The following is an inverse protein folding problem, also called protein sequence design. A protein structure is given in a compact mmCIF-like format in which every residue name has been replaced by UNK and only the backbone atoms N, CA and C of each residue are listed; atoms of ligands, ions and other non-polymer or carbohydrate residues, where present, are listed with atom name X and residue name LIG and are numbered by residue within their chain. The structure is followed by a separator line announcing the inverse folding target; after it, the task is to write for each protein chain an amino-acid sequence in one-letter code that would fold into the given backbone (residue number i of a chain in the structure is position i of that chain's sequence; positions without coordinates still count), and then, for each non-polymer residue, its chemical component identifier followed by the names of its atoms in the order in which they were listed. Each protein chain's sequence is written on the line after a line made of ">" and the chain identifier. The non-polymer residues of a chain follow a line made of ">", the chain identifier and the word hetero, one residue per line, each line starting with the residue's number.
data_IF_922558978392
#
_entry.id   IF_922558978392
#
_cell.length_a   1.000
_cell.length_b   1.000
_cell.length_c   1.000
_cell.angle_alpha   90.00
_cell.angle_beta   90.00
_cell.angle_gamma   90.00
#
_symmetry.space_group_name_H-M   'P 1'
#
loop_
_entity.id
_entity.type
_entity.pdbx_description
1 polymer ?
#
# COMPACT_ATOMS: atom_id res chain seq x y z
N UNK A 1 -35.35 -4.34 10.37
CA UNK A 1 -34.15 -5.24 10.52
C UNK A 1 -33.01 -4.02 10.20
N UNK A 2 -32.38 -3.39 11.16
CA UNK A 2 -31.61 -2.64 11.86
C UNK A 2 -30.10 -3.50 10.29
N UNK A 3 -29.54 -2.82 9.42
CA UNK A 3 -28.46 -2.52 8.62
C UNK A 3 -27.22 -3.08 10.03
N UNK A 4 -26.57 -3.96 9.91
CA UNK A 4 -25.37 -4.29 10.58
C UNK A 4 -24.29 -2.91 10.98
N UNK A 5 -24.33 -2.37 11.91
CA UNK A 5 -23.57 -1.34 11.92
C UNK A 5 -21.54 -1.17 11.08
N UNK A 6 -21.49 -0.12 10.34
CA UNK A 6 -20.47 -0.29 9.30
C UNK A 6 -19.08 -0.84 10.32
N UNK A 7 -18.92 -0.93 11.00
CA UNK A 7 -17.92 -1.10 12.21
C UNK A 7 -17.62 -2.47 11.95
N UNK A 8 -18.73 -3.52 11.92
CA UNK A 8 -18.67 -4.93 12.05
C UNK A 8 -18.56 -5.50 10.59
N UNK A 9 -18.51 -4.63 9.77
CA UNK A 9 -18.38 -4.99 7.89
C UNK A 9 -16.85 -4.64 7.84
N UNK A 10 -16.19 -4.06 8.28
CA UNK A 10 -14.59 -3.69 7.80
C UNK A 10 -13.93 -4.99 8.71
N UNK A 11 -14.50 -5.11 10.28
CA UNK A 11 -13.68 -5.95 11.27
C UNK A 11 -13.86 -7.34 10.86
N UNK A 12 -15.14 -7.95 10.67
CA UNK A 12 -15.59 -9.35 10.06
C UNK A 12 -15.00 -9.57 8.93
N UNK A 13 -14.63 -8.99 7.66
CA UNK A 13 -14.23 -9.72 6.64
C UNK A 13 -13.17 -9.46 6.01
N UNK A 14 -12.10 -9.12 6.93
CA UNK A 14 -11.06 -8.77 6.31
C UNK A 14 -10.35 -7.73 5.76
N UNK A 15 -12.28 -6.91 4.80
CA UNK A 15 -11.77 -6.04 3.96
C UNK A 15 -10.86 -4.47 4.58
N UNK A 16 -9.82 -4.91 6.05
CA UNK A 16 -9.21 -3.63 6.61
C UNK A 16 -7.73 -2.97 6.04
N UNK A 17 -8.48 -2.03 5.22
CA UNK A 17 -7.90 -1.68 3.93
C UNK A 17 -8.34 -0.76 3.29
N UNK A 18 -7.99 0.37 2.11
CA UNK A 18 -8.67 1.18 1.63
C UNK A 18 -8.54 0.46 -0.26
N UNK A 19 -8.15 -0.83 -0.17
CA UNK A 19 -8.67 -1.20 -1.54
C UNK A 19 -9.59 -0.53 -2.63
N UNK A 20 -10.55 0.43 -2.22
CA UNK A 20 -10.79 1.05 -3.54
C UNK A 20 -10.21 2.00 -3.97
N UNK A 21 -9.27 2.84 -3.28
CA UNK A 21 -8.22 3.72 -3.74
C UNK A 21 -7.03 2.87 -4.07
N UNK A 22 -6.80 1.89 -3.36
CA UNK A 22 -5.96 1.41 -3.99
C UNK A 22 -6.21 0.44 -5.53
N UNK A 23 -6.77 -0.13 -6.16
CA UNK A 23 -7.69 -0.71 -7.31
C UNK A 23 -7.72 1.00 -7.98
N UNK A 24 -7.93 1.85 -7.43
CA UNK A 24 -8.67 2.84 -8.26
C UNK A 24 -7.42 3.85 -9.01
N UNK A 25 -5.80 3.39 -7.91
CA UNK A 25 -4.84 4.06 -8.20
C UNK A 25 -4.23 3.39 -9.52
N UNK A 26 -4.21 2.35 -9.31
CA UNK A 26 -3.79 1.15 -10.52
C UNK A 26 -4.65 1.07 -11.84
N UNK A 27 -5.95 1.69 -11.50
CA UNK A 27 -6.22 1.86 -13.07
C UNK A 27 -6.13 3.23 -13.62
N UNK A 28 -5.95 4.44 -12.44
CA UNK A 28 -5.71 5.39 -13.16
C UNK A 28 -4.43 5.78 -13.52
N UNK A 29 -3.00 5.11 -13.00
CA UNK A 29 -1.98 5.00 -13.54
C UNK A 29 -1.56 3.99 -14.57
N UNK A 30 -2.67 3.68 -14.77
CA UNK A 30 -2.27 3.13 -16.38
C UNK A 30 -2.37 1.09 -16.48
N UNK A 31 -2.27 0.72 -15.23
CA UNK A 31 -2.39 -0.75 -14.80
C UNK A 31 -3.39 -1.54 -15.39
N UNK A 32 -3.25 -2.18 -16.28
CA UNK A 32 -4.12 -2.93 -16.95
C UNK A 32 -3.55 -4.92 -17.51
N UNK A 33 -4.82 -5.59 -16.94
CA UNK A 33 -4.50 -7.24 -17.07
C UNK A 33 -3.84 -7.19 -18.20
N UNK A 34 -2.97 -8.19 -18.52
CA UNK A 34 -1.71 -8.74 -19.31
C UNK A 34 -1.00 -7.78 -19.92
N UNK A 35 -0.35 -7.15 -18.76
CA UNK A 35 1.30 -6.59 -18.58
C UNK A 35 2.35 -7.24 -18.58
N UNK A 36 1.58 -8.61 -18.21
CA UNK A 36 3.12 -9.56 -17.69
C UNK A 36 2.46 -9.96 -16.42
N UNK A 37 3.51 -11.06 -15.76
CA UNK A 37 3.88 -11.11 -14.46
C UNK A 37 3.74 -10.07 -12.92
N UNK A 38 2.75 -9.79 -12.15
CA UNK A 38 3.13 -8.88 -11.39
C UNK A 38 3.03 -9.90 -9.80
N UNK A 39 4.17 -8.95 -9.32
CA UNK A 39 4.50 -9.33 -7.82
C UNK A 39 3.62 -8.42 -6.81
N UNK A 40 3.01 -8.68 -6.16
CA UNK A 40 2.14 -8.16 -4.46
C UNK A 40 3.79 -8.39 -3.85
N UNK A 41 3.93 -7.10 -2.90
CA UNK A 41 5.14 -7.48 -1.58
C UNK A 41 3.84 -6.94 -0.57
N UNK A 42 3.98 -7.44 0.34
CA UNK A 42 3.26 -7.99 1.58
C UNK A 42 1.58 -7.76 1.37
N UNK A 43 1.40 -8.78 1.07
CA UNK A 43 0.10 -9.35 0.36
C UNK A 43 -0.90 -9.79 1.91
N UNK A 44 -0.10 -9.64 3.04
CA UNK A 44 -0.89 -9.78 4.15
C UNK A 44 -1.85 -11.08 4.25
N UNK A 45 -3.46 -10.77 4.42
CA UNK A 45 -4.46 -11.93 4.76
C UNK A 45 -4.98 -12.08 2.85
N UNK A 46 -4.30 -11.56 1.61
CA UNK A 46 -4.25 -12.01 0.23
C UNK A 46 -5.50 -11.56 -0.18
N UNK A 47 -6.10 -10.10 0.31
CA UNK A 47 -7.31 -9.82 -0.30
C UNK A 47 -6.99 -9.01 -1.37
N UNK A 48 -5.98 -8.12 -1.69
CA UNK A 48 -6.14 -7.53 -2.77
C UNK A 48 -5.05 -8.50 -3.87
N UNK A 49 -4.41 -9.23 -3.33
CA UNK A 49 -4.13 -10.26 -4.56
C UNK A 49 -4.99 -11.19 -4.99
N UNK A 50 -6.65 -11.78 -4.84
CA UNK A 50 -7.29 -12.12 -4.77
C UNK A 50 -8.32 -11.13 -5.88
N UNK A 51 -8.38 -10.02 -5.42
CA UNK A 51 -8.87 -8.76 -6.37
C UNK A 51 -8.58 -8.82 -7.50
N UNK A 52 -6.92 -8.50 -7.51
CA UNK A 52 -5.68 -8.86 -8.67
C UNK A 52 -6.12 -9.65 -9.45
N UNK A 53 -6.05 -10.89 -9.10
CA UNK A 53 -6.28 -12.36 -9.99
C UNK A 53 -7.33 -12.31 -10.54
N UNK A 54 -9.00 -11.84 -9.73
CA UNK A 54 -10.06 -11.83 -10.36
C UNK A 54 -10.49 -10.73 -11.38
N UNK A 55 -9.19 -9.51 -11.37
CA UNK A 55 -9.60 -8.91 -12.59
C UNK A 55 -8.58 -9.03 -13.70
N UNK A 56 -8.01 -10.41 -13.59
CA UNK A 56 -7.21 -11.10 -14.55
C UNK A 56 -5.83 -10.76 -14.73
N UNK A 57 -5.37 -10.31 -13.93
CA UNK A 57 -3.97 -10.27 -13.93
C UNK A 57 -3.21 -11.56 -13.15
N UNK A 58 -1.91 -11.78 -13.97
CA UNK A 58 -1.14 -12.82 -13.77
C UNK A 58 0.11 -12.33 -12.46
N UNK A 59 -1.14 -12.48 -11.25
CA UNK A 59 -0.55 -12.01 -10.21
C UNK A 59 0.11 -12.88 -8.98
N UNK A 60 1.16 -13.17 -8.17
CA UNK A 60 1.77 -13.58 -7.08
C UNK A 60 1.85 -12.54 -6.00
N UNK A 61 2.20 -13.13 -4.43
CA UNK A 61 2.35 -12.14 -3.76
C UNK A 61 3.50 -13.04 -2.83
N UNK A 62 3.99 -12.14 -1.56
CA UNK A 62 4.89 -12.52 -0.46
C UNK A 62 4.48 -11.77 0.36
N UNK A 63 4.54 -12.57 1.39
CA UNK A 63 4.28 -11.85 3.23
C UNK A 63 5.42 -12.52 3.76
N UNK A 64 5.63 -11.81 4.71
CA UNK A 64 6.39 -12.03 6.32
C UNK A 64 6.03 -13.01 7.27
N UNK A 65 4.54 -12.53 7.35
CA UNK A 65 4.14 -13.27 8.56
C UNK A 65 3.13 -14.43 8.08
N UNK A 66 3.56 -15.48 8.70
CA UNK A 66 3.19 -16.87 8.60
C UNK A 66 1.39 -16.96 8.80
N UNK A 67 0.92 -16.26 9.50
CA UNK A 67 -0.54 -16.05 10.59
C UNK A 67 -1.02 -15.67 9.36
N UNK A 68 -0.48 -14.80 8.58
CA UNK A 68 -1.37 -13.96 7.46
C UNK A 68 -1.56 -14.89 6.48
N UNK A 69 -0.89 -15.81 5.70
CA UNK A 69 -0.93 -16.89 4.98
C UNK A 69 -1.74 -17.65 5.44
N UNK A 70 -1.94 -18.08 6.53
CA UNK A 70 -2.87 -18.89 6.76
C UNK A 70 -4.17 -18.71 7.22
N UNK A 71 -4.22 -17.00 6.85
CA UNK A 71 -5.84 -16.68 7.19
C UNK A 71 -5.97 -16.54 5.40
N UNK A 72 -4.50 -15.83 4.73
CA UNK A 72 -5.41 -15.99 3.41
C UNK A 72 -5.73 -17.21 2.98
N UNK A 73 -5.66 -18.84 2.78
CA UNK A 73 -5.90 -19.76 3.14
C UNK A 73 -7.31 -20.18 3.05
N UNK A 74 -7.77 -19.81 4.47
CA UNK A 74 -9.18 -19.88 4.97
C UNK A 74 -9.88 -18.87 4.63
N UNK A 75 -9.44 -17.77 4.29
CA UNK A 75 -10.34 -16.35 3.34
C UNK A 75 -10.71 -16.77 2.01
N UNK A 76 -9.53 -17.28 0.83
CA UNK A 76 -9.65 -17.16 -0.40
C UNK A 76 -9.25 -18.33 -0.93
N UNK A 77 -8.95 -19.57 0.17
CA UNK A 77 -8.22 -20.14 -0.57
C UNK A 77 -7.00 -20.51 -0.89
N UNK A 78 -5.77 -21.41 -2.01
CA UNK A 78 -4.78 -21.54 -2.47
C UNK A 78 -4.10 -20.19 -3.56
N UNK A 79 -4.23 -19.14 -2.64
CA UNK A 79 -3.45 -17.93 -3.23
C UNK A 79 -2.32 -18.45 -3.46
N UNK A 80 -1.61 -17.46 -4.42
CA UNK A 80 -0.18 -17.85 -4.79
C UNK A 80 0.82 -17.08 -4.03
N UNK A 81 0.83 -16.71 -2.92
CA UNK A 81 1.77 -15.85 -1.69
C UNK A 81 2.66 -17.41 -0.90
N UNK A 82 3.89 -16.38 -1.27
CA UNK A 82 5.21 -17.20 -0.56
C UNK A 82 5.35 -16.80 0.31
N UNK A 83 5.67 -17.33 1.49
CA UNK A 83 6.55 -16.87 2.78
C UNK A 83 7.39 -16.58 2.46
N UNK A 84 8.92 -15.09 2.89
CA UNK A 84 9.47 -14.45 2.89
C UNK A 84 9.57 -13.98 4.00
N UNK A 85 11.27 -13.96 4.51
CA UNK A 85 12.15 -13.65 5.75
C UNK A 85 12.27 -11.56 5.69
N UNK A 86 11.82 -11.04 4.72
CA UNK A 86 11.72 -9.67 4.66
C UNK A 86 13.12 -9.29 3.38
N UNK A 87 14.17 -9.95 3.80
CA UNK A 87 15.28 -8.86 2.98
C UNK A 87 15.80 -9.06 1.57
N UNK A 88 15.12 -10.40 1.31
CA UNK A 88 15.23 -10.66 -0.20
C UNK A 88 14.47 -11.68 -0.47
N UNK A 89 13.98 -11.11 -2.22
CA UNK A 89 13.00 -11.55 -2.76
C UNK A 89 13.21 -13.36 -3.44
N UNK A 90 12.64 -14.06 -3.26
CA UNK A 90 12.68 -15.86 -3.88
C UNK A 90 12.80 -15.70 -5.16
N UNK A 91 13.11 -14.98 -6.39
CA UNK A 91 12.67 -14.98 -7.62
C UNK A 91 13.67 -14.45 -8.09
N UNK A 92 14.03 -14.95 -9.34
CA UNK A 92 14.96 -14.60 -10.43
C UNK A 92 14.94 -12.98 -10.72
N UNK A 93 16.35 -12.76 -10.97
CA UNK A 93 16.35 -11.30 -11.82
C UNK A 93 15.11 -11.06 -12.96
N UNK A 94 14.11 -9.87 -12.72
CA UNK A 94 13.68 -9.19 -13.52
C UNK A 94 12.60 -10.16 -14.08
N UNK A 95 12.25 -10.64 -13.41
CA UNK A 95 10.55 -11.98 -13.45
C UNK A 95 9.58 -11.25 -13.14
N UNK A 96 9.25 -9.98 -13.23
CA UNK A 96 8.14 -8.83 -13.30
C UNK A 96 7.86 -7.97 -14.05
N UNK A 97 6.93 -7.93 -14.72
CA UNK A 97 6.57 -6.61 -15.55
C UNK A 97 6.51 -5.74 -14.20
N UNK A 98 5.93 -6.01 -13.20
CA UNK A 98 4.92 -4.92 -12.51
C UNK A 98 5.18 -5.56 -10.62
N UNK A 99 5.46 -4.50 -9.97
CA UNK A 99 5.71 -4.98 -8.64
C UNK A 99 4.24 -3.99 -7.79
N UNK A 100 3.60 -4.46 -6.84
CA UNK A 100 3.25 -3.68 -6.12
C UNK A 100 3.15 -3.59 -4.73
N UNK A 101 2.97 -2.39 -3.84
CA UNK A 101 2.89 -2.40 -2.34
C UNK A 101 1.99 -1.73 -2.14
N UNK A 102 1.12 -1.76 -0.66
CA UNK A 102 0.39 -0.84 -0.60
C UNK A 102 0.37 -1.32 1.30
N UNK A 103 0.27 -0.01 2.22
CA UNK A 103 0.52 0.12 3.53
C UNK A 103 2.08 -1.02 3.82
N UNK A 104 2.57 -1.18 2.79
CA UNK A 104 4.23 -1.96 3.57
C UNK A 104 5.77 -1.03 3.44
N UNK A 105 5.81 0.14 2.87
CA UNK A 105 7.10 0.35 2.53
C UNK A 105 7.77 1.11 3.98
N UNK A 106 6.48 1.33 4.80
CA UNK A 106 6.70 2.58 6.38
C UNK A 106 6.90 1.35 7.17
N UNK A 107 7.26 -0.14 6.91
CA UNK A 107 7.24 -0.90 7.76
C UNK A 107 8.81 -1.75 7.78
N UNK A 108 9.35 -1.14 6.48
CA UNK A 108 10.33 -1.68 6.19
C UNK A 108 11.35 -0.60 6.66
N UNK A 109 12.56 -1.57 7.54
CA UNK A 109 13.21 -0.82 8.44
C UNK A 109 14.68 -0.64 7.16
N UNK A 110 15.33 -1.25 6.32
CA UNK A 110 15.95 -1.00 5.42
C UNK A 110 15.08 -0.39 3.69
N UNK A 111 14.83 0.67 3.49
CA UNK A 111 14.13 0.74 2.62
C UNK A 111 14.92 0.85 1.03
N UNK A 112 16.73 1.22 1.65
CA UNK A 112 17.77 0.99 0.10
C UNK A 112 17.83 -0.06 -0.21
N UNK A 113 17.71 -1.12 0.43
CA UNK A 113 18.09 -2.57 0.10
C UNK A 113 16.72 -3.38 0.11
N UNK A 114 15.51 -2.64 0.14
CA UNK A 114 14.23 -3.17 -0.42
C UNK A 114 14.29 -2.64 -1.86
N UNK A 115 14.50 -1.12 -1.87
CA UNK A 115 14.46 -0.47 -3.76
C UNK A 115 15.69 -1.31 -4.62
N UNK A 116 16.60 -1.75 -3.69
CA UNK A 116 17.60 -2.64 -4.34
C UNK A 116 16.68 -4.32 -5.15
N UNK A 117 16.37 -5.07 -4.29
CA UNK A 117 15.33 -6.22 -4.48
C UNK A 117 14.46 -5.85 -5.63
N UNK A 118 13.63 -4.77 -5.51
CA UNK A 118 12.85 -4.39 -6.49
C UNK A 118 13.21 -4.11 -8.00
N UNK A 119 14.43 -3.05 -7.56
CA UNK A 119 14.90 -3.34 -9.05
C UNK A 119 15.52 -4.06 -9.91
N UNK A 120 16.15 -5.43 -8.85
CA UNK A 120 16.13 -6.84 -8.82
C UNK A 120 15.25 -7.41 -10.05
N UNK A 121 14.27 -7.48 -9.33
CA UNK A 121 13.43 -8.69 -9.63
C UNK A 121 12.29 -7.91 -10.96
N UNK A 122 12.88 -6.36 -10.96
CA UNK A 122 11.48 -5.74 -12.25
C UNK A 122 12.52 -6.02 -13.75
N UNK A 123 11.42 -5.82 -14.75
CA UNK A 123 12.32 -6.54 -15.84
C UNK A 123 12.62 -5.09 -15.98
N UNK A 124 13.45 -4.90 -17.39
CA UNK A 124 13.54 -3.34 -17.52
C UNK A 124 12.43 -2.83 -18.26
N UNK A 125 12.63 -1.42 -17.68
CA UNK A 125 11.20 -0.63 -17.84
C UNK A 125 10.11 -0.73 -17.31
N UNK A 126 9.91 -2.14 -16.23
CA UNK A 126 8.98 -2.26 -15.24
C UNK A 126 8.58 -1.40 -14.48
N UNK A 127 7.40 -1.89 -14.11
CA UNK A 127 7.01 -0.88 -12.79
C UNK A 127 6.40 -0.89 -11.16
N UNK A 128 7.12 -0.36 -10.71
CA UNK A 128 6.48 -0.48 -9.17
C UNK A 128 5.41 0.90 -9.26
N UNK A 129 4.11 0.49 -8.56
CA UNK A 129 3.21 0.85 -7.73
C UNK A 129 3.66 0.98 -6.34
N UNK A 130 3.03 1.74 -5.67
CA UNK A 130 3.14 1.93 -4.06
C UNK A 130 2.24 2.54 -3.73
N UNK A 131 1.83 2.46 -2.30
CA UNK A 131 1.26 3.45 -1.07
C UNK A 131 1.66 3.32 0.58
N UNK A 132 1.73 4.28 0.45
CA UNK A 132 2.53 4.36 1.66
C UNK A 132 2.14 5.68 2.62
N UNK A 133 1.59 5.59 3.59
CA UNK A 133 1.61 6.90 4.25
C UNK A 133 2.46 8.17 4.76
N UNK A 134 1.94 9.43 4.64
CA UNK A 134 3.05 10.87 4.17
C UNK A 134 3.38 11.23 5.99
N UNK A 135 4.74 10.96 5.75
CA UNK A 135 5.29 11.30 7.40
C UNK A 135 4.33 12.22 8.14
N UNK A 136 4.41 13.66 7.49
CA UNK A 136 3.90 14.81 8.28
C UNK A 136 2.38 14.62 8.58
N UNK A 137 1.78 14.18 7.84
CA UNK A 137 -0.01 13.83 8.62
C UNK A 137 -0.09 12.50 9.39
N UNK A 138 0.77 11.21 8.84
CA UNK A 138 0.49 10.04 9.57
C UNK A 138 0.98 10.88 11.18
N UNK A 139 2.42 11.17 11.23
CA UNK A 139 2.60 11.06 12.55
C UNK A 139 1.79 12.38 13.54
N UNK A 140 1.02 13.11 12.88
CA UNK A 140 0.24 13.89 13.98
C UNK A 140 -1.26 13.10 13.92
N UNK A 141 -1.56 12.35 12.94
CA UNK A 141 -2.70 10.81 13.32
C UNK A 141 -2.46 10.06 13.94
N UNK A 142 -1.29 9.46 14.14
CA UNK A 142 -0.67 8.14 14.69
C UNK A 142 -0.38 8.84 16.38
N UNK A 143 -0.24 10.22 16.69
CA UNK A 143 -0.04 10.86 18.16
C UNK A 143 -1.26 10.99 18.23
N UNK A 144 -2.45 11.29 17.99
CA UNK A 144 -3.75 11.65 18.41
C UNK A 144 -4.02 10.40 18.45
N UNK A 145 -4.03 8.97 17.76
CA UNK A 145 -4.41 8.17 17.84
C UNK A 145 -3.57 7.45 19.47
N UNK A 146 -2.57 7.15 19.52
CA UNK A 146 -1.95 6.48 20.76
C UNK A 146 -1.63 7.36 21.73
N UNK A 147 -1.95 8.65 21.40
CA UNK A 147 -1.70 9.74 22.62
C UNK A 147 -0.70 10.03 23.22
N UNK A 148 0.63 9.68 22.29
CA UNK A 148 1.88 9.50 22.77
C UNK A 148 2.89 9.87 21.13
N UNK A 149 3.89 10.50 21.64
CA UNK A 149 4.76 11.13 20.44
C UNK A 149 5.82 10.46 19.79
N UNK A 150 5.71 9.29 20.19
CA UNK A 150 7.03 8.08 19.75
C UNK A 150 5.93 6.52 19.64
N UNK A 151 5.23 6.49 20.31
CA UNK A 151 4.70 4.55 20.29
C UNK A 151 3.87 4.59 18.85
N UNK A 152 3.94 5.46 17.24
CA UNK A 152 4.01 4.95 16.15
C UNK A 152 5.09 4.65 15.89
N UNK A 153 6.69 5.02 16.26
CA UNK A 153 7.38 4.11 15.75
C UNK A 153 7.48 3.22 15.52
N UNK A 154 7.26 2.11 16.52
CA UNK A 154 7.37 0.86 16.75
C UNK A 154 7.01 0.06 15.48
N UNK A 155 5.76 0.45 14.67
CA UNK A 155 5.34 -0.29 13.66
C UNK A 155 5.56 0.58 12.21
N UNK A 156 5.61 1.86 12.32
CA UNK A 156 6.22 3.12 11.24
C UNK A 156 7.56 2.91 11.70
N UNK A 157 8.24 2.40 11.43
CA UNK A 157 10.03 2.82 11.52
C UNK A 157 10.65 3.75 10.20
N UNK A 158 9.86 3.85 8.99
CA UNK A 158 10.31 4.32 7.86
C UNK A 158 8.90 4.70 6.84
N UNK A 159 8.76 6.11 7.74
CA UNK A 159 8.08 7.30 7.16
C UNK A 159 8.86 8.60 6.02
N UNK A 160 7.93 8.82 4.90
CA UNK A 160 8.63 9.56 4.02
C UNK A 160 7.62 10.71 4.20
N UNK A 161 8.26 11.72 3.35
CA UNK A 161 7.53 12.95 3.22
C UNK A 161 8.12 12.67 1.51
N UNK A 162 7.15 13.73 0.59
CA UNK A 162 7.14 13.61 -0.33
C UNK A 162 8.62 13.64 -1.17
N UNK A 163 9.45 14.05 -0.93
CA UNK A 163 10.91 15.18 -1.20
C UNK A 163 11.65 13.51 -1.16
N UNK A 164 11.89 13.29 0.47
CA UNK A 164 12.49 12.02 0.66
C UNK A 164 12.10 10.75 -0.04
N UNK A 165 10.90 10.01 -0.30
CA UNK A 165 10.33 9.46 -1.72
C UNK A 165 10.89 9.36 -3.33
N UNK A 166 11.00 10.93 -3.81
CA UNK A 166 11.94 10.95 -4.74
C UNK A 166 12.93 11.27 -4.73
N UNK A 167 13.54 11.22 -3.88
CA UNK A 167 15.37 11.48 -4.11
C UNK A 167 15.57 9.86 -3.91
N UNK A 168 14.57 9.28 -2.88
CA UNK A 168 15.09 7.67 -2.39
C UNK A 168 15.11 6.90 -3.78
N UNK A 169 13.84 6.53 -4.62
CA UNK A 169 13.35 6.15 -5.60
C UNK A 169 14.80 6.65 -6.82
N UNK A 170 14.91 7.88 -7.17
CA UNK A 170 15.57 8.24 -8.23
C UNK A 170 17.06 7.78 -8.09
N UNK A 171 17.45 7.89 -6.72
CA UNK A 171 19.33 6.91 -6.29
C UNK A 171 19.09 5.76 -7.07
N UNK A 172 17.63 4.71 -7.16
CA UNK A 172 17.46 3.63 -7.68
C UNK A 172 17.24 3.34 -9.08
N UNK A 173 17.02 4.04 -9.68
CA UNK A 173 16.91 4.37 -11.23
C UNK A 173 15.44 4.53 -10.99
N UNK A 174 14.62 5.00 -10.61
CA UNK A 174 13.02 5.15 -10.79
C UNK A 174 13.12 6.78 -11.15
N UNK A 175 11.91 6.77 -12.23
CA UNK A 175 11.21 7.84 -12.66
C UNK A 175 10.32 7.90 -11.97
N UNK A 176 9.52 9.16 -10.95
CA UNK A 176 8.45 8.97 -10.12
C UNK A 176 7.17 9.70 -10.57
N UNK A 177 6.19 9.36 -10.59
CA UNK A 177 4.68 10.08 -10.49
C UNK A 177 4.00 9.97 -9.64
N UNK A 178 3.33 11.14 -8.74
CA UNK A 178 2.59 10.85 -7.89
C UNK A 178 1.20 10.89 -8.37
N UNK A 179 0.50 9.76 -7.74
CA UNK A 179 -1.19 10.14 -8.19
C UNK A 179 -2.10 11.17 -7.21
N UNK A 180 -3.13 11.74 -7.83
CA UNK A 180 -3.76 12.31 -6.74
C UNK A 180 -5.23 11.70 -6.59
N UNK A 181 -5.28 10.37 -5.72
CA UNK A 181 -6.31 9.28 -5.71
C UNK A 181 -7.03 10.04 -4.27
N UNK A 182 -8.61 9.77 -4.00
CA UNK A 182 -9.31 10.23 -3.42
C UNK A 182 -9.85 9.01 -2.38
N UNK A 183 -8.78 9.73 -0.75
CA UNK A 183 -8.66 8.46 0.50
C UNK A 183 -9.88 8.10 0.85
N UNK A 184 -10.90 9.25 0.87
CA UNK A 184 -12.30 9.51 1.99
C UNK A 184 -13.09 9.04 1.37
N UNK A 185 -12.79 7.36 1.01
CA UNK A 185 -13.80 6.26 1.04
C UNK A 185 -14.45 6.30 2.86
N UNK A 186 -15.48 4.41 2.34
CA UNK A 186 -16.45 4.53 3.39
C UNK A 186 -15.22 3.68 4.06
N UNK A 187 -14.40 3.22 4.03
CA UNK A 187 -13.19 2.64 5.44
C UNK A 187 -12.51 3.96 5.90
N UNK A 188 -11.87 4.93 5.23
CA UNK A 188 -11.38 6.28 5.89
C UNK A 188 -12.51 6.78 6.50
N UNK A 189 -13.89 6.89 6.17
CA UNK A 189 -14.72 7.76 7.18
C UNK A 189 -15.03 6.60 8.17
N UNK A 190 -15.54 5.22 8.27
CA UNK A 190 -15.24 4.09 9.67
C UNK A 190 -13.63 4.47 10.03
N UNK A 191 -12.83 4.43 9.58
CA UNK A 191 -11.54 4.69 10.29
C UNK A 191 -11.33 5.92 11.47
N UNK A 192 -12.09 7.03 10.62
CA UNK A 192 -11.90 8.19 11.24
C UNK A 192 -13.08 8.02 12.56
N UNK A 193 -14.31 8.05 12.45
CA UNK A 193 -15.17 7.71 13.37
C UNK A 193 -14.61 6.58 14.49
N UNK A 194 -14.28 5.82 13.85
CA UNK A 194 -13.43 4.48 14.87
C UNK A 194 -12.92 5.09 16.04
N UNK A 195 -11.54 5.94 15.75
CA UNK A 195 -10.56 6.67 16.48
C UNK A 195 -11.09 8.21 16.80
N UNK A 196 -11.77 8.72 16.43
CA UNK A 196 -11.81 10.19 17.27
C UNK A 196 -13.61 10.55 17.09
N UNK A 197 -14.15 9.48 16.52
CA UNK A 197 -15.54 10.10 16.69
C UNK A 197 -16.04 10.69 15.92
N UNK A 198 -17.46 11.27 16.26
CA UNK A 198 -18.34 12.31 15.61
C UNK A 198 -17.48 13.77 15.05
N UNK A 199 -16.70 14.02 16.00
CA UNK A 199 -16.18 15.58 16.08
C UNK A 199 -14.75 15.21 14.35
N UNK A 200 -14.31 14.16 14.80
CA UNK A 200 -13.37 13.43 13.50
C UNK A 200 -14.31 13.60 11.94
N UNK A 201 -15.37 12.99 12.01
CA UNK A 201 -15.86 12.98 10.59
C UNK A 201 -16.73 14.29 10.86
N UNK A 202 -17.22 15.27 11.35
CA UNK A 202 -17.10 16.88 10.97
C UNK A 202 -15.96 17.65 10.91
N UNK A 203 -14.66 17.26 11.19
CA UNK A 203 -13.78 17.66 10.62
C UNK A 203 -13.44 17.55 9.10
N UNK A 204 -13.78 16.49 9.07
CA UNK A 204 -13.87 15.97 7.64
C UNK A 204 -14.52 16.91 6.36
N UNK A 205 -16.13 17.17 6.69
CA UNK A 205 -16.30 18.18 6.13
C UNK A 205 -15.92 19.36 5.99
N UNK A 206 -15.08 19.91 7.03
CA UNK A 206 -14.34 21.55 6.80
C UNK A 206 -12.52 21.27 6.54
N UNK A 207 -12.18 20.58 6.49
CA UNK A 207 -10.61 19.86 6.21
C UNK A 207 -10.65 18.34 5.79
N UNK A 208 -11.30 18.58 4.39
CA UNK A 208 -11.05 16.88 3.59
C UNK A 208 -9.72 16.79 2.87
N UNK A 209 -9.04 15.97 3.23
CA UNK A 209 -8.10 15.73 3.24
C UNK A 209 -7.45 15.66 1.31
N UNK A 210 -8.55 15.32 0.77
CA UNK A 210 -8.64 15.00 -0.93
C UNK A 210 -8.77 16.49 -0.89
N UNK A 211 -8.79 17.21 -0.50
CA UNK A 211 -8.54 18.35 -1.28
C UNK A 211 -7.25 19.27 -0.94
N UNK A 212 -6.30 18.60 -0.20
CA UNK A 212 -4.79 19.31 0.49
C UNK A 212 -4.20 19.19 -1.10
N UNK A 213 -3.14 19.55 -1.63
CA UNK A 213 -2.10 19.25 -2.41
C UNK A 213 -1.39 18.28 -1.91
N UNK A 214 -0.73 17.46 -2.96
CA UNK A 214 -0.24 16.44 -3.49
C UNK A 214 0.80 16.26 -2.21
N UNK A 215 1.91 16.92 -1.35
CA UNK A 215 2.75 16.49 -0.39
C UNK A 215 2.42 16.88 0.77
N UNK A 216 0.72 17.34 0.75
CA UNK A 216 0.33 17.72 2.23
C UNK A 216 -0.96 16.54 2.33
N UNK A 217 -1.07 15.56 1.01
CA UNK A 217 -2.02 14.65 1.62
C UNK A 217 -1.90 13.56 2.13
N UNK A 218 -2.79 12.56 2.95
CA UNK A 218 -2.51 11.27 3.77
C UNK A 218 -1.88 10.26 3.82
N UNK A 219 -1.81 10.38 2.54
CA UNK A 219 -0.88 8.88 1.88
C UNK A 219 -0.59 9.33 -0.14
N UNK A 220 0.74 9.10 0.08
CA UNK A 220 1.20 9.09 -1.45
C UNK A 220 0.90 7.86 -2.33
N UNK A 221 0.17 7.92 -3.56
CA UNK A 221 0.09 6.57 -4.60
C UNK A 221 1.14 7.22 -5.59
N UNK A 222 2.09 6.30 -5.31
CA UNK A 222 3.60 6.45 -6.06
C UNK A 222 3.64 5.37 -7.73
N UNK A 223 3.60 6.14 -8.80
CA UNK A 223 4.12 5.35 -9.51
C UNK A 223 5.55 5.58 -9.88
N UNK A 224 6.24 4.25 -10.40
CA UNK A 224 7.50 4.25 -10.23
C UNK A 224 8.45 3.60 -11.34
N UNK A 225 8.63 4.60 -12.37
CA UNK A 225 8.88 3.33 -13.94
C UNK A 225 10.60 3.34 -13.59
N UNK A 226 11.06 2.01 -13.76
CA UNK A 226 12.55 2.00 -14.03
C UNK A 226 12.69 2.04 -15.11
N UNK A 227 13.95 2.91 -15.32
CA UNK A 227 14.78 3.29 -16.60
C UNK A 227 14.99 1.74 -17.39
N UNK A 228 14.70 1.82 -19.09
CA UNK A 228 15.52 1.13 -19.73
C UNK A 228 16.57 1.63 -20.14
N UNK A 229 17.92 0.38 -19.73
CA UNK A 229 18.71 0.01 -19.93
C UNK A 229 19.33 0.81 -21.37
N UNK A 230 19.87 1.70 -21.68
CA UNK A 230 20.72 2.70 -22.66
C UNK A 230 21.02 1.38 -23.61
#
# INVERSE_FOLDING_TARGET
>A
MEQPAPERRFEERDDYGNYEANLRFLREAGLAPGAGPLLEIGSGKGRMLDLLRREGYDARGVEVNAAMIDESRRLFGDLPIQKVDGATLPFADRAFATVVSFDVFEHIPDTDAHLHEVTRVLSPGGTYFLQTPNKWTNVVFETIRWRSFTAFRVDHCSLHSYREIKQRFAKHGFDTEFFDIPVVTDFFRWKVRRYLGWPGLAMLKVANPDKFPLALKTNFYVKASLAKPR
#
